data_IF_294104838924
#
_entry.id   IF_294104838924
#
_cell.length_a   1.000
_cell.length_b   1.000
_cell.length_c   1.000
_cell.angle_alpha   90.00
_cell.angle_beta   90.00
_cell.angle_gamma   90.00
#
_symmetry.space_group_name_H-M   'P 1'
#
loop_
_entity.id
_entity.type
_entity.pdbx_description
1 polymer ?
#
# COMPACT_ATOMS: atom_id res chain seq x y z
N UNK A 1 7.03 -34.50 29.93
CA UNK A 1 7.68 -33.73 28.63
C UNK A 1 7.02 -32.70 28.62
N UNK A 2 7.51 -31.28 28.42
CA UNK A 2 6.76 -30.91 28.18
C UNK A 2 6.62 -30.47 26.50
N UNK A 3 4.99 -29.84 26.08
CA UNK A 3 5.02 -29.93 24.56
C UNK A 3 4.02 -28.59 24.46
N UNK A 4 3.49 -28.43 23.48
CA UNK A 4 2.44 -26.94 23.11
C UNK A 4 1.46 -27.48 22.68
N UNK A 5 0.56 -26.67 23.40
CA UNK A 5 -0.57 -26.79 22.67
C UNK A 5 -1.05 -25.55 21.63
N UNK A 6 -1.36 -25.74 20.30
CA UNK A 6 -1.70 -25.57 19.08
C UNK A 6 -2.94 -25.34 18.65
N UNK A 7 -3.38 -23.83 18.52
CA UNK A 7 -5.10 -24.02 18.41
C UNK A 7 -4.98 -24.31 17.09
N UNK A 8 -6.79 -24.85 16.67
CA UNK A 8 -6.77 -25.36 15.20
C UNK A 8 -7.15 -24.15 14.14
N UNK A 9 -7.02 -23.40 14.83
CA UNK A 9 -7.13 -21.81 13.69
C UNK A 9 -5.85 -21.30 13.52
N UNK A 10 -5.07 -22.42 13.94
CA UNK A 10 -3.23 -22.22 13.42
C UNK A 10 -2.74 -20.61 13.80
N UNK A 11 -3.11 -19.88 14.18
CA UNK A 11 -3.01 -18.80 14.83
C UNK A 11 -2.61 -18.43 15.93
N UNK A 12 -2.08 -19.46 17.20
CA UNK A 12 -1.63 -19.61 18.27
C UNK A 12 -1.48 -20.42 18.51
N UNK A 13 -0.54 -20.68 19.87
CA UNK A 13 0.36 -21.90 20.57
C UNK A 13 0.52 -21.41 22.19
N UNK A 14 0.45 -21.90 22.53
CA UNK A 14 0.90 -22.14 24.43
C UNK A 14 1.82 -23.80 24.94
N UNK A 15 2.38 -23.39 25.69
CA UNK A 15 3.45 -24.55 26.31
C UNK A 15 2.34 -25.20 27.18
N UNK A 16 2.44 -26.25 27.23
CA UNK A 16 1.72 -27.07 28.22
C UNK A 16 2.62 -28.17 28.77
N UNK A 17 2.03 -28.67 30.06
CA UNK A 17 2.97 -30.00 30.77
C UNK A 17 2.49 -30.65 30.35
N UNK A 18 1.59 -31.37 29.77
CA UNK A 18 1.17 -32.60 29.67
C UNK A 18 -0.14 -32.71 28.17
N UNK A 19 -0.78 -33.52 27.45
CA UNK A 19 -1.53 -33.61 26.76
C UNK A 19 -3.12 -33.37 27.43
N UNK A 20 -3.19 -33.69 29.03
CA UNK A 20 -3.75 -33.48 29.89
C UNK A 20 -4.47 -31.65 29.90
N UNK A 21 -3.47 -30.94 29.55
CA UNK A 21 -3.72 -29.74 29.36
C UNK A 21 -3.83 -28.86 28.14
N UNK A 22 -4.35 -29.48 27.14
CA UNK A 22 -4.91 -29.41 26.07
C UNK A 22 -6.54 -28.89 25.77
N UNK A 23 -7.12 -27.58 25.54
CA UNK A 23 -8.43 -27.44 25.25
C UNK A 23 -8.75 -28.05 23.98
N UNK A 24 -10.25 -28.15 23.81
CA UNK A 24 -11.38 -28.89 23.35
C UNK A 24 -11.16 -28.00 21.68
N UNK A 25 -10.51 -27.00 21.18
CA UNK A 25 -10.03 -26.63 20.03
C UNK A 25 -8.24 -26.39 19.71
N UNK A 26 -7.72 -27.28 20.72
CA UNK A 26 -6.12 -27.09 20.72
C UNK A 26 -5.86 -28.40 20.35
N UNK A 27 -4.55 -28.96 19.35
CA UNK A 27 -3.90 -30.41 19.13
C UNK A 27 -2.45 -30.10 19.67
N UNK A 28 -2.32 -31.29 20.33
CA UNK A 28 -1.28 -31.73 20.88
C UNK A 28 0.55 -31.12 19.82
N UNK A 29 1.31 -30.72 19.99
CA UNK A 29 2.51 -30.39 19.48
C UNK A 29 3.87 -30.67 20.59
N UNK A 30 4.82 -31.97 20.21
CA UNK A 30 5.47 -32.31 21.04
C UNK A 30 6.98 -31.70 20.62
N UNK A 31 6.73 -30.60 19.35
CA UNK A 31 8.04 -29.76 18.93
C UNK A 31 7.20 -28.47 19.06
N UNK A 32 8.40 -27.50 19.17
CA UNK A 32 8.03 -25.67 19.22
C UNK A 32 7.15 -25.85 17.57
N UNK A 33 6.00 -25.18 17.48
CA UNK A 33 5.08 -25.22 16.84
C UNK A 33 5.65 -23.55 15.89
N UNK A 34 5.48 -23.64 14.38
CA UNK A 34 5.85 -23.03 13.57
C UNK A 34 5.22 -21.70 14.18
N UNK A 35 6.16 -20.54 14.48
CA UNK A 35 5.18 -18.95 14.89
C UNK A 35 4.12 -18.98 13.59
N UNK A 36 2.97 -18.62 14.60
CA UNK A 36 1.99 -18.12 13.51
C UNK A 36 2.42 -16.91 12.52
N UNK A 37 2.44 -17.63 11.14
CA UNK A 37 2.77 -16.46 10.02
C UNK A 37 2.33 -14.81 10.41
N UNK A 38 2.51 -13.81 10.96
CA UNK A 38 2.52 -12.58 10.89
C UNK A 38 1.67 -11.97 9.34
N UNK A 39 0.15 -11.54 10.05
CA UNK A 39 -0.33 -11.38 9.82
C UNK A 39 0.01 -10.13 8.43
N UNK A 40 0.77 -10.70 7.95
CA UNK A 40 1.12 -9.90 5.93
C UNK A 40 -0.31 -9.59 5.03
N UNK A 41 -0.46 -8.26 5.16
CA UNK A 41 -1.38 -7.75 4.03
C UNK A 41 -0.78 -8.80 2.72
N UNK A 42 -2.11 -9.13 2.03
CA UNK A 42 -1.65 -9.70 1.14
C UNK A 42 -1.94 -9.57 -0.16
N UNK A 43 -1.53 -10.02 -1.37
CA UNK A 43 -1.01 -9.05 -2.38
C UNK A 43 -2.55 -8.27 -3.04
N UNK A 44 -3.20 -8.84 -2.61
CA UNK A 44 -4.79 -8.61 -3.18
C UNK A 44 -4.74 -7.25 -2.35
N UNK A 45 -4.76 -7.43 -0.81
CA UNK A 45 -5.09 -6.20 -0.59
C UNK A 45 -4.41 -4.68 -0.63
N UNK A 46 -2.83 -5.24 -0.60
CA UNK A 46 -1.76 -4.00 -1.30
C UNK A 46 -2.31 -3.51 -2.37
N UNK A 47 -2.77 -4.53 -3.63
CA UNK A 47 -3.37 -3.57 -4.41
C UNK A 47 -4.60 -2.80 -4.21
N UNK A 48 -5.26 -3.18 -3.57
CA UNK A 48 -6.63 -2.33 -3.22
C UNK A 48 -5.86 -0.79 -2.62
N UNK A 49 -5.43 -1.20 -1.41
CA UNK A 49 -4.45 -0.41 -0.35
C UNK A 49 -3.51 0.64 -1.97
N UNK A 50 -2.69 0.31 -2.68
CA UNK A 50 -2.19 0.90 -3.61
C UNK A 50 -2.96 1.84 -4.65
N UNK A 51 -4.08 1.49 -5.26
CA UNK A 51 -5.30 1.95 -6.19
C UNK A 51 -6.07 2.97 -5.23
N UNK A 52 -6.32 2.71 -3.89
CA UNK A 52 -6.72 3.89 -3.27
C UNK A 52 -5.75 5.18 -3.35
N UNK A 53 -4.71 4.63 -2.89
CA UNK A 53 -3.38 5.66 -2.90
C UNK A 53 -3.42 6.70 -4.19
N UNK A 54 -3.23 5.93 -5.17
CA UNK A 54 -3.52 6.88 -6.76
C UNK A 54 -4.59 7.59 -6.55
N UNK A 55 -5.61 7.23 -6.53
CA UNK A 55 -6.83 7.68 -6.70
C UNK A 55 -6.63 8.93 -6.21
N UNK A 56 -6.51 8.68 -4.63
CA UNK A 56 -6.15 10.17 -3.71
C UNK A 56 -5.19 11.21 -4.25
N UNK A 57 -3.88 10.64 -4.98
CA UNK A 57 -3.18 11.20 -5.61
C UNK A 57 -3.68 11.67 -6.69
N UNK A 58 -4.10 11.50 -7.56
CA UNK A 58 -5.09 11.21 -8.71
C UNK A 58 -6.17 13.05 -8.37
N UNK A 59 -6.87 12.78 -7.73
CA UNK A 59 -7.82 13.71 -7.14
C UNK A 59 -6.78 14.96 -6.37
N UNK A 60 -5.73 14.80 -5.52
CA UNK A 60 -4.76 15.99 -5.27
C UNK A 60 -4.45 16.67 -6.86
N UNK A 61 -4.02 15.83 -7.68
CA UNK A 61 -3.48 16.73 -9.07
C UNK A 61 -4.39 17.25 -9.39
N UNK A 62 -5.61 16.71 -9.73
CA UNK A 62 -6.72 17.24 -10.51
C UNK A 62 -6.87 19.22 -9.52
N UNK A 63 -6.96 18.80 -8.48
CA UNK A 63 -7.14 20.23 -7.62
C UNK A 63 -6.33 21.47 -7.91
N UNK A 64 -5.08 20.85 -8.20
CA UNK A 64 -3.72 21.71 -7.94
C UNK A 64 -3.64 22.02 -9.67
N UNK A 65 -4.46 21.49 -10.40
CA UNK A 65 -4.43 21.95 -11.65
C UNK A 65 -5.72 22.48 -12.08
N UNK A 66 -6.75 22.62 -11.99
CA UNK A 66 -7.52 23.17 -11.74
C UNK A 66 -7.26 24.93 -11.96
N UNK A 67 -6.81 25.41 -11.30
CA UNK A 67 -6.44 27.19 -11.08
C UNK A 67 -5.33 27.30 -12.46
N UNK A 68 -4.41 26.59 -12.57
CA UNK A 68 -3.28 26.69 -13.86
C UNK A 68 -4.21 26.30 -15.48
N UNK A 69 -5.04 25.83 -15.05
CA UNK A 69 -5.75 25.28 -16.37
C UNK A 69 -6.83 26.35 -16.23
N UNK A 70 -7.60 27.22 -15.65
CA UNK A 70 -8.11 28.75 -15.61
C UNK A 70 -7.32 29.53 -16.39
N UNK A 71 -6.03 29.84 -15.67
CA UNK A 71 -5.09 30.71 -16.24
C UNK A 71 -4.80 30.27 -17.40
N UNK A 72 -4.73 29.40 -18.22
CA UNK A 72 -4.21 29.38 -19.50
C UNK A 72 -5.50 29.47 -20.20
N UNK A 73 -6.83 28.97 -19.85
CA UNK A 73 -8.41 29.10 -20.40
C UNK A 73 -8.33 30.51 -21.00
N UNK A 74 -8.05 31.23 -20.15
CA UNK A 74 -8.23 33.07 -19.95
C UNK A 74 -6.78 33.56 -20.97
N UNK A 75 -5.79 32.49 -21.29
CA UNK A 75 -4.68 33.32 -21.48
C UNK A 75 -3.88 34.39 -20.87
N UNK A 76 -3.89 34.32 -19.45
CA UNK A 76 -3.78 34.93 -18.43
C UNK A 76 -2.34 34.26 -17.79
N UNK A 77 -2.07 32.61 -18.13
CA UNK A 77 -0.96 31.99 -17.38
C UNK A 77 0.37 32.27 -17.78
N UNK A 78 1.21 32.51 -16.95
CA UNK A 78 2.71 32.30 -16.61
C UNK A 78 3.22 31.61 -17.40
N UNK A 79 4.39 31.87 -17.67
CA UNK A 79 4.95 30.61 -18.36
C UNK A 79 5.45 29.22 -17.49
N UNK A 80 6.08 29.86 -16.45
CA UNK A 80 6.27 29.14 -15.19
C UNK A 80 4.66 28.56 -14.93
N UNK A 81 3.48 29.04 -15.24
CA UNK A 81 2.35 28.08 -14.50
C UNK A 81 1.71 27.19 -15.78
N UNK A 82 2.57 27.48 -16.87
CA UNK A 82 1.81 26.40 -18.50
C UNK A 82 2.75 25.33 -18.13
N UNK A 83 4.11 25.59 -17.70
CA UNK A 83 5.23 24.41 -17.15
C UNK A 83 4.99 23.65 -16.07
N UNK A 84 4.64 24.28 -14.67
CA UNK A 84 4.00 23.53 -13.98
C UNK A 84 2.81 22.46 -14.20
N UNK A 85 1.77 23.08 -15.37
CA UNK A 85 0.98 22.33 -15.51
C UNK A 85 0.92 21.40 -16.74
N UNK A 86 2.18 21.38 -16.79
CA UNK A 86 3.10 19.96 -17.93
C UNK A 86 3.09 19.03 -16.77
N UNK A 87 3.78 19.41 -16.16
CA UNK A 87 4.65 18.13 -15.02
C UNK A 87 3.26 18.07 -14.67
N UNK A 88 2.09 18.56 -13.97
CA UNK A 88 1.17 17.96 -13.59
C UNK A 88 0.08 16.65 -14.06
N UNK A 89 0.19 17.22 -15.39
CA UNK A 89 -0.33 16.41 -16.09
C UNK A 89 0.67 14.63 -16.49
N UNK A 90 2.15 15.16 -16.97
CA UNK A 90 2.92 13.80 -16.63
C UNK A 90 2.53 12.98 -15.48
N UNK A 91 2.54 13.83 -14.25
CA UNK A 91 2.73 12.83 -13.05
C UNK A 91 1.49 12.53 -13.18
N UNK A 92 0.28 12.67 -13.73
CA UNK A 92 -1.39 12.15 -13.40
C UNK A 92 -1.42 10.65 -14.56
N UNK A 93 0.22 11.04 -15.47
CA UNK A 93 -0.07 9.50 -16.59
C UNK A 93 0.67 9.01 -16.09
N UNK A 94 1.76 9.35 -15.75
CA UNK A 94 2.68 8.12 -14.26
C UNK A 94 1.70 6.88 -13.24
N UNK A 95 1.02 8.04 -12.65
CA UNK A 95 -0.17 7.88 -10.98
C UNK A 95 -1.06 6.52 -12.36
N UNK A 96 -1.90 6.64 -13.76
CA UNK A 96 -2.28 5.69 -14.07
C UNK A 96 -1.99 4.45 -14.97
N UNK A 97 -0.57 4.91 -15.10
CA UNK A 97 0.57 3.34 -15.21
C UNK A 97 0.95 2.52 -13.40
N UNK A 98 0.73 2.83 -12.68
CA UNK A 98 1.74 2.23 -11.63
C UNK A 98 1.31 0.53 -11.64
N UNK A 99 0.14 0.54 -12.03
CA UNK A 99 -0.10 -1.18 -12.02
C UNK A 99 0.45 -1.82 -12.96
N UNK A 100 0.87 -1.06 -14.22
CA UNK A 100 1.99 -1.74 -14.88
C UNK A 100 3.44 -1.71 -14.62
N UNK A 101 3.58 -1.11 -13.47
CA UNK A 101 5.03 -1.76 -13.32
C UNK A 101 5.24 -2.94 -12.79
N UNK A 102 6.24 -3.87 -12.59
CA UNK A 102 6.89 -4.91 -12.86
C UNK A 102 6.73 -5.73 -10.88
N UNK A 103 6.83 -3.89 -10.43
CA UNK A 103 6.76 -4.42 -8.96
C UNK A 103 5.27 -3.81 -8.34
N UNK A 104 4.25 -3.58 -8.87
CA UNK A 104 2.97 -3.50 -8.22
C UNK A 104 2.41 -5.74 -7.98
N UNK A 105 1.76 -5.23 -6.91
CA UNK A 105 1.37 -4.10 -5.73
C UNK A 105 3.10 -3.74 -4.34
N UNK A 106 3.28 -5.10 -4.21
CA UNK A 106 4.55 -4.80 -3.36
C UNK A 106 5.40 -4.01 -3.46
N UNK A 107 5.93 -3.31 -4.73
CA UNK A 107 7.49 -2.72 -4.65
C UNK A 107 7.06 -1.56 -6.02
N UNK A 108 6.50 -0.16 -5.37
CA UNK A 108 5.83 0.42 -6.63
C UNK A 108 6.62 2.09 -6.91
N UNK A 109 7.37 2.09 -7.42
CA UNK A 109 7.77 3.24 -8.18
C UNK A 109 6.78 4.51 -8.15
N UNK A 110 6.27 5.02 -7.09
CA UNK A 110 5.40 6.34 -6.96
C UNK A 110 6.67 7.27 -7.72
N UNK A 111 5.59 8.20 -8.64
CA UNK A 111 5.76 8.99 -9.04
C UNK A 111 5.72 10.69 -8.29
N UNK A 112 7.49 11.34 -8.04
CA UNK A 112 7.28 12.63 -7.28
C UNK A 112 6.42 13.50 -7.82
N UNK A 113 5.68 14.33 -6.99
CA UNK A 113 4.51 15.90 -7.15
C UNK A 113 5.71 16.39 -7.57
N UNK A 114 4.97 17.37 -8.89
CA UNK A 114 5.73 18.40 -9.50
C UNK A 114 6.20 19.87 -7.81
N UNK A 115 5.29 19.49 -7.09
CA UNK A 115 5.64 20.58 -5.61
C UNK A 115 7.11 20.12 -5.56
N UNK A 116 7.26 18.68 -5.04
CA UNK A 116 8.49 18.18 -4.75
C UNK A 116 9.87 18.22 -5.61
N UNK A 117 9.00 18.26 -6.95
CA UNK A 117 10.29 18.76 -8.02
C UNK A 117 10.90 20.12 -7.81
N UNK A 118 9.77 20.99 -7.58
CA UNK A 118 10.05 22.65 -7.71
C UNK A 118 10.79 22.95 -6.22
N UNK A 119 11.04 22.06 -5.66
CA UNK A 119 11.51 22.38 -3.58
C UNK A 119 12.99 21.95 -3.72
N UNK A 120 13.39 21.16 -4.68
CA UNK A 120 14.82 20.48 -4.98
C UNK A 120 15.49 21.27 -5.52
#
# INVERSE_FOLDING_TARGET
>A
MSGYAVQNDGFGWRAVGSVDDVGVDEWYCIGLPPAPAPFTLTEEQLGEQAKVQRDVLLSIAANRMGPLQDAVDIDSAHADEVELLKHWKLYRIALNRIQLQPGFPTDIDWPLSPDELVTQ
#
